data_IF_209453242698
#
_entry.id   IF_209453242698
#
_cell.length_a   1.000
_cell.length_b   1.000
_cell.length_c   1.000
_cell.angle_alpha   90.00
_cell.angle_beta   90.00
_cell.angle_gamma   90.00
#
_symmetry.space_group_name_H-M   'P 1'
#
loop_
_entity.id
_entity.type
_entity.pdbx_description
1 polymer ?
#
# COMPACT_ATOMS: atom_id res chain seq x y z
N UNK A 1 20.23 -6.11 -19.33
CA UNK A 1 19.15 -7.32 -18.23
C UNK A 1 18.08 -7.25 -18.19
N UNK A 2 17.50 -8.49 -18.93
CA UNK A 2 16.53 -9.07 -19.09
C UNK A 2 15.32 -9.03 -17.68
N UNK A 3 15.40 -9.65 -16.91
CA UNK A 3 15.03 -9.27 -15.50
C UNK A 3 14.54 -7.99 -14.79
N UNK A 4 15.58 -6.93 -15.29
CA UNK A 4 15.40 -5.61 -14.66
C UNK A 4 14.45 -4.91 -15.88
N UNK A 5 14.51 -4.67 -16.90
CA UNK A 5 13.47 -4.79 -18.12
C UNK A 5 12.02 -5.44 -17.20
N UNK A 6 11.48 -6.64 -16.98
CA UNK A 6 10.44 -7.41 -17.16
C UNK A 6 9.88 -6.28 -15.62
N UNK A 7 10.83 -6.73 -14.33
CA UNK A 7 10.79 -5.79 -13.29
C UNK A 7 10.00 -3.79 -13.77
N UNK A 8 11.23 -3.46 -14.60
CA UNK A 8 10.22 -1.87 -14.46
C UNK A 8 9.08 -1.69 -15.73
N UNK A 9 8.29 -3.19 -16.16
CA UNK A 9 7.14 -3.12 -17.03
C UNK A 9 6.48 -3.21 -15.96
N UNK A 10 6.06 -4.64 -15.02
CA UNK A 10 5.33 -4.47 -14.14
C UNK A 10 5.24 -3.42 -13.06
N UNK A 11 6.19 -2.75 -12.75
CA UNK A 11 5.97 -1.92 -11.58
C UNK A 11 4.97 -0.70 -12.43
N UNK A 12 5.52 -0.23 -13.72
CA UNK A 12 4.80 0.96 -14.52
C UNK A 12 3.35 0.05 -14.23
N UNK A 13 3.03 -1.37 -15.05
CA UNK A 13 1.71 -1.71 -14.86
C UNK A 13 0.96 -1.31 -13.95
N UNK A 14 1.75 -2.00 -12.45
CA UNK A 14 0.76 -2.08 -11.37
C UNK A 14 0.41 -0.33 -10.78
N UNK A 15 1.75 0.19 -11.19
CA UNK A 15 1.50 1.63 -10.88
C UNK A 15 0.25 2.66 -11.58
N UNK A 16 0.01 2.34 -12.62
CA UNK A 16 -0.82 2.70 -13.78
C UNK A 16 -2.22 2.99 -13.32
N UNK A 17 -2.90 4.27 -13.34
CA UNK A 17 -4.06 4.88 -13.02
C UNK A 17 -4.99 3.56 -13.69
N UNK A 18 -5.17 2.87 -14.34
CA UNK A 18 -6.13 1.99 -14.81
C UNK A 18 -6.09 0.75 -13.95
N UNK A 19 -4.82 0.55 -13.74
CA UNK A 19 -4.90 -0.98 -13.12
C UNK A 19 -5.42 -0.77 -11.44
N UNK A 20 -4.17 0.63 -10.82
CA UNK A 20 -4.51 1.21 -9.46
C UNK A 20 -5.55 1.40 -9.16
N UNK A 21 -6.71 2.14 -10.17
CA UNK A 21 -8.11 2.48 -9.45
C UNK A 21 -8.98 1.75 -9.48
N UNK A 22 -8.93 0.44 -10.46
CA UNK A 22 -9.83 -0.62 -10.59
C UNK A 22 -9.86 -1.71 -9.72
N UNK A 23 -8.65 -2.02 -9.09
CA UNK A 23 -7.96 -3.43 -8.78
C UNK A 23 -7.53 -2.59 -7.09
N UNK A 24 -7.72 -1.70 -6.84
CA UNK A 24 -6.24 -1.78 -5.82
C UNK A 24 -7.54 -0.86 -4.88
N UNK A 25 -7.75 -1.48 -3.34
CA UNK A 25 -8.57 -0.95 -2.77
C UNK A 25 -7.58 -0.43 -1.00
N UNK A 26 -8.05 0.83 -0.79
CA UNK A 26 -7.56 0.99 0.41
C UNK A 26 -7.99 0.55 1.76
N UNK A 27 -7.91 0.22 2.53
CA UNK A 27 -8.66 -0.63 4.02
C UNK A 27 -8.69 1.04 4.41
N UNK A 28 -10.02 0.68 5.12
CA UNK A 28 -10.74 1.46 5.88
C UNK A 28 -10.65 1.29 6.97
N UNK A 29 -10.75 2.47 8.21
CA UNK A 29 -11.01 2.26 9.77
C UNK A 29 -12.10 2.05 10.30
N UNK A 30 -12.62 1.43 9.47
CA UNK A 30 -13.88 0.34 10.71
C UNK A 30 -12.81 -1.00 9.79
N UNK A 31 -12.39 -1.07 8.48
CA UNK A 31 -12.17 -2.69 8.44
C UNK A 31 -11.16 -3.40 9.47
N UNK A 32 -11.41 -4.58 9.83
CA UNK A 32 -10.28 -5.65 10.38
C UNK A 32 -9.73 -4.81 10.32
N UNK A 33 -8.19 -5.30 11.08
CA UNK A 33 -6.21 -5.98 10.54
C UNK A 33 -6.47 -7.32 9.92
N UNK A 34 -5.55 -7.55 9.10
CA UNK A 34 -5.89 -9.11 8.95
C UNK A 34 -5.38 -9.84 10.13
N UNK A 35 -6.29 -10.87 10.11
CA UNK A 35 -5.72 -11.78 11.20
C UNK A 35 -4.20 -12.22 11.18
N UNK A 36 -3.91 -12.43 10.35
CA UNK A 36 -1.86 -12.25 10.09
C UNK A 36 -1.44 -11.37 11.22
N UNK A 37 -1.71 -10.07 11.01
CA UNK A 37 -0.88 -8.84 11.60
C UNK A 37 -1.40 -9.51 13.07
N UNK A 38 -2.48 -9.87 13.86
CA UNK A 38 -3.33 -9.71 15.02
C UNK A 38 -2.50 -10.80 15.52
N UNK A 39 -2.39 -11.83 14.59
CA UNK A 39 -1.74 -13.15 15.45
C UNK A 39 -0.58 -13.04 15.59
N UNK A 40 0.31 -12.02 14.68
CA UNK A 40 1.87 -12.25 15.22
C UNK A 40 2.50 -11.15 15.74
N UNK A 41 2.71 -12.15 17.23
CA UNK A 41 3.20 -11.25 18.20
C UNK A 41 3.87 -10.25 18.24
N UNK A 42 5.08 -9.88 16.77
CA UNK A 42 6.16 -9.04 16.46
C UNK A 42 5.78 -7.98 15.73
N UNK A 43 3.93 -7.91 15.46
CA UNK A 43 3.70 -6.94 14.55
C UNK A 43 2.53 -6.68 15.40
N UNK A 44 2.12 -7.20 16.52
CA UNK A 44 0.78 -6.98 17.27
C UNK A 44 1.66 -6.75 18.87
N UNK A 45 1.01 -5.73 19.64
CA UNK A 45 0.29 -4.44 19.05
C UNK A 45 1.03 -3.30 18.40
N UNK A 46 2.24 -3.61 18.10
CA UNK A 46 2.82 -2.54 17.77
C UNK A 46 2.07 -2.07 16.72
N UNK A 47 1.67 -2.48 15.35
CA UNK A 47 0.90 -1.57 14.12
C UNK A 47 -0.86 -1.94 14.88
N UNK A 48 -1.10 -1.65 16.17
CA UNK A 48 -2.74 -1.55 16.51
C UNK A 48 -3.46 -0.39 15.79
N UNK A 49 -2.70 1.12 15.65
CA UNK A 49 -3.30 1.82 15.40
C UNK A 49 -2.64 2.71 14.21
N UNK A 50 -1.87 1.60 13.12
CA UNK A 50 -1.67 2.12 11.78
C UNK A 50 -2.61 2.08 10.71
N UNK A 51 -3.14 3.12 10.44
CA UNK A 51 -3.62 3.42 8.94
C UNK A 51 -3.14 2.49 7.84
N UNK A 52 -2.14 2.36 7.91
CA UNK A 52 -1.88 2.03 6.20
C UNK A 52 0.17 2.40 6.59
N UNK A 53 0.78 2.09 5.67
CA UNK A 53 2.48 2.31 5.03
C UNK A 53 2.18 3.41 4.37
N UNK A 54 2.69 4.63 4.91
CA UNK A 54 2.91 5.87 4.32
C UNK A 54 4.31 5.98 3.04
N UNK A 55 5.12 5.45 3.32
CA UNK A 55 6.01 5.20 2.14
C UNK A 55 6.20 3.69 1.15
N UNK A 56 5.23 2.95 1.28
CA UNK A 56 5.24 1.57 0.52
C UNK A 56 5.03 2.32 -1.33
N UNK A 57 5.47 3.09 -2.01
CA UNK A 57 5.72 3.32 -3.23
C UNK A 57 3.78 2.82 -3.71
N UNK A 58 2.89 3.67 -3.31
CA UNK A 58 1.64 3.74 -4.08
C UNK A 58 1.66 5.28 -4.36
N UNK A 59 1.98 5.27 -5.54
CA UNK A 59 1.57 6.69 -6.60
C UNK A 59 -0.09 6.90 -6.54
N UNK A 60 -0.43 8.51 -5.95
CA UNK A 60 0.36 9.53 -5.72
C UNK A 60 -0.16 10.51 -4.46
N UNK A 61 0.91 10.31 -3.60
CA UNK A 61 0.64 11.32 -2.79
C UNK A 61 0.56 13.17 -2.87
N UNK A 62 -0.75 13.61 -2.80
CA UNK A 62 -0.81 15.01 -2.81
C UNK A 62 -0.73 15.62 -1.32
N UNK A 63 0.54 16.65 -1.48
CA UNK A 63 0.61 17.00 -0.38
C UNK A 63 -0.53 17.88 0.33
N UNK A 64 -0.57 18.00 2.07
CA UNK A 64 -1.51 18.75 2.71
C UNK A 64 -2.06 19.29 1.96
N UNK A 65 -3.16 20.20 1.64
CA UNK A 65 -3.68 21.69 1.66
C UNK A 65 -2.88 22.55 2.39
N UNK A 66 -1.51 23.79 2.27
CA UNK A 66 -1.60 24.67 3.40
C UNK A 66 -2.74 25.53 3.58
N UNK A 67 -2.91 25.59 5.22
CA UNK A 67 -3.90 26.06 5.89
C UNK A 67 -3.00 27.59 5.94
#
# INVERSE_FOLDING_TARGET
DILYRYFQLMCNAFASPAFYNEYIWLPSTEDPPSHYLIQNPKLWPFLKNCLGAMDGSHIACAPSADD
#
